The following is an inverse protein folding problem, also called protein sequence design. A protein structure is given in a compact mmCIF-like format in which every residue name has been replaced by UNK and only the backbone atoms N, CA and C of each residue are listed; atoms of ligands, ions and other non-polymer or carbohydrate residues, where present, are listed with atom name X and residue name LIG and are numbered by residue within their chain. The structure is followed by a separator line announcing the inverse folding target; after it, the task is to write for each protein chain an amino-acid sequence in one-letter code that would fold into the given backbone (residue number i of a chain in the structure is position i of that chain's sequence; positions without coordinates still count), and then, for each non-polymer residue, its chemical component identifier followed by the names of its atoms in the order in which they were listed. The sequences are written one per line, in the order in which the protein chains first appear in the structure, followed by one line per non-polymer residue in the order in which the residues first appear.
data_IF_390455575223
#
_entry.id   IF_390455575223
#
_cell.length_a   1.000
_cell.length_b   1.000
_cell.length_c   1.000
_cell.angle_alpha   90.00
_cell.angle_beta   90.00
_cell.angle_gamma   90.00
#
_symmetry.space_group_name_H-M   'P 1'
#
loop_
_entity.id
_entity.type
_entity.pdbx_description
1 polymer ?
#
# COMPACT_ATOMS: atom_id res chain seq x y z
N UNK A 1 -4.09 -12.74 -26.94
CA UNK A 1 -3.21 -13.30 -25.65
C UNK A 1 -3.57 -12.70 -24.21
N UNK A 2 -4.22 -13.65 -23.77
CA UNK A 2 -5.09 -13.76 -22.31
C UNK A 2 -3.83 -12.89 -21.98
N UNK A 3 -3.83 -11.86 -20.80
CA UNK A 3 -3.06 -10.87 -19.96
C UNK A 3 -2.47 -11.80 -18.67
N UNK A 4 -1.32 -12.30 -18.57
CA UNK A 4 -0.64 -13.36 -17.52
C UNK A 4 -0.95 -12.45 -16.26
N UNK A 5 -1.61 -13.37 -15.18
CA UNK A 5 -1.75 -13.23 -13.67
C UNK A 5 -0.35 -12.66 -13.36
N UNK A 6 -0.17 -11.70 -13.01
CA UNK A 6 1.22 -11.31 -11.73
C UNK A 6 1.00 -11.21 -10.77
N UNK A 7 2.04 -12.06 -9.91
CA UNK A 7 1.84 -12.67 -8.25
C UNK A 7 2.69 -11.71 -7.80
N UNK A 8 2.72 -10.79 -6.85
CA UNK A 8 3.67 -10.13 -5.80
C UNK A 8 3.68 -10.40 -4.09
N UNK A 9 4.85 -10.73 -3.95
CA UNK A 9 5.14 -11.27 -2.20
C UNK A 9 5.20 -10.26 -1.42
N UNK A 10 4.36 -10.36 -0.33
CA UNK A 10 4.32 -9.49 0.33
C UNK A 10 5.52 -10.14 1.63
N UNK A 11 6.63 -9.17 2.10
CA UNK A 11 7.39 -9.25 2.52
C UNK A 11 7.57 -9.73 4.37
N UNK A 12 6.23 -9.69 4.96
CA UNK A 12 5.88 -9.64 6.30
C UNK A 12 6.97 -10.94 6.63
N UNK A 13 6.82 -11.87 6.13
CA UNK A 13 7.26 -13.46 6.11
C UNK A 13 8.80 -13.63 6.84
N UNK A 14 9.52 -12.62 6.29
CA UNK A 14 11.36 -11.97 6.64
C UNK A 14 11.38 -11.00 8.02
N UNK A 15 9.87 -10.64 8.32
CA UNK A 15 9.91 -10.08 9.93
C UNK A 15 10.96 -9.27 10.00
N UNK A 16 11.67 -8.37 8.94
CA UNK A 16 12.34 -7.41 9.14
C UNK A 16 13.60 -7.67 8.79
N UNK A 17 13.75 -8.72 8.18
CA UNK A 17 15.37 -9.07 7.41
C UNK A 17 15.68 -8.25 5.70
N UNK A 18 14.31 -7.74 4.83
CA UNK A 18 14.21 -6.93 4.07
C UNK A 18 15.08 -5.48 4.70
N UNK A 19 14.97 -5.38 5.49
CA UNK A 19 15.39 -3.65 5.98
C UNK A 19 16.92 -4.23 6.05
N UNK A 20 17.39 -5.26 6.50
CA UNK A 20 18.74 -5.32 7.20
C UNK A 20 19.95 -6.25 6.01
N UNK A 21 18.98 -6.53 5.20
CA UNK A 21 19.56 -7.63 4.28
C UNK A 21 18.26 -8.21 2.51
N UNK A 22 18.24 -7.11 1.98
CA UNK A 22 17.87 -6.54 0.84
C UNK A 22 17.75 -7.27 -0.33
N UNK A 23 18.84 -8.01 -0.47
CA UNK A 23 19.37 -8.15 -1.84
C UNK A 23 18.84 -10.03 -1.46
N UNK A 24 19.55 -10.41 -0.28
CA UNK A 24 19.16 -11.60 -0.09
C UNK A 24 17.49 -11.93 -0.18
N UNK A 25 16.37 -11.18 0.20
CA UNK A 25 14.87 -11.40 0.49
C UNK A 25 14.61 -11.03 -1.13
N UNK A 26 15.19 -10.50 -1.66
CA UNK A 26 14.62 -10.13 -2.98
C UNK A 26 15.06 -11.35 -3.76
N UNK A 27 16.23 -11.73 -3.60
CA UNK A 27 16.41 -12.93 -4.42
C UNK A 27 15.86 -14.04 -3.95
N UNK A 28 15.34 -14.59 -2.87
CA UNK A 28 14.54 -15.40 -2.43
C UNK A 28 13.24 -15.50 -3.06
N UNK A 29 12.64 -14.29 -2.61
CA UNK A 29 11.49 -14.06 -3.71
C UNK A 29 11.45 -14.32 -5.00
N UNK A 30 12.72 -13.67 -5.89
CA UNK A 30 12.77 -13.97 -7.32
C UNK A 30 12.93 -15.84 -7.63
N UNK A 31 13.70 -16.41 -6.84
CA UNK A 31 13.79 -17.64 -7.00
C UNK A 31 12.22 -18.87 -6.62
N UNK A 32 11.39 -18.20 -5.65
CA UNK A 32 10.73 -18.56 -5.63
C UNK A 32 9.38 -18.52 -6.73
N UNK A 33 9.96 -17.69 -7.66
CA UNK A 33 9.10 -17.75 -9.12
C UNK A 33 8.23 -16.17 -9.02
N UNK A 34 8.01 -15.56 -7.90
CA UNK A 34 6.92 -14.12 -8.08
C UNK A 34 7.51 -12.90 -8.80
N UNK A 35 6.64 -12.24 -9.51
CA UNK A 35 6.42 -11.02 -10.46
C UNK A 35 6.89 -9.98 -9.61
N UNK A 36 6.65 -9.65 -8.33
CA UNK A 36 6.67 -8.76 -7.72
C UNK A 36 6.74 -8.89 -6.37
N UNK A 37 7.32 -7.15 -5.66
CA UNK A 37 7.38 -7.33 -4.11
C UNK A 37 6.72 -6.57 -3.68
N UNK A 38 6.28 -6.42 -2.47
CA UNK A 38 5.71 -5.54 -1.64
C UNK A 38 5.80 -5.65 0.21
N UNK A 39 6.42 -4.40 0.74
CA UNK A 39 6.34 -4.08 2.00
C UNK A 39 8.08 -3.78 2.02
N UNK A 40 8.71 -3.28 1.03
CA UNK A 40 10.12 -2.30 1.27
C UNK A 40 9.50 -0.95 1.57
N UNK A 41 10.19 -0.36 1.97
CA UNK A 41 10.07 0.63 2.34
C UNK A 41 11.24 1.71 1.90
N UNK A 42 11.49 2.72 1.62
CA UNK A 42 12.77 3.84 0.98
C UNK A 42 12.50 5.02 2.04
N UNK A 43 13.53 5.36 2.61
CA UNK A 43 13.47 6.64 3.66
C UNK A 43 13.68 7.79 2.57
N UNK A 44 15.00 7.70 1.62
CA UNK A 44 15.58 8.37 1.01
C UNK A 44 14.57 8.32 -1.12
N UNK A 45 15.16 9.15 -2.49
CA UNK A 45 15.00 8.75 -3.16
C UNK A 45 16.09 7.80 -3.64
N UNK A 46 17.44 8.03 -3.19
CA UNK A 46 18.36 7.18 -3.83
C UNK A 46 18.01 5.73 -2.93
N UNK A 47 17.88 5.60 -1.54
CA UNK A 47 17.13 4.57 -1.03
C UNK A 47 16.41 3.55 -2.20
N UNK A 48 15.28 4.44 -2.22
CA UNK A 48 14.50 3.91 -3.43
C UNK A 48 15.09 3.25 -4.52
N UNK A 49 16.06 3.83 -5.48
CA UNK A 49 16.80 3.69 -6.62
C UNK A 49 17.81 2.58 -6.44
N UNK A 50 18.42 2.58 -5.16
CA UNK A 50 19.22 1.26 -4.71
C UNK A 50 18.24 0.07 -4.64
N UNK A 51 17.16 0.05 -4.12
CA UNK A 51 16.03 -1.02 -4.10
C UNK A 51 15.08 -1.53 -5.86
N UNK A 52 15.33 -0.30 -6.12
CA UNK A 52 14.83 -0.51 -7.69
C UNK A 52 15.91 -1.15 -8.65
N UNK A 53 16.93 -0.95 -8.22
CA UNK A 53 18.17 -1.28 -8.85
C UNK A 53 18.40 -3.32 -8.16
N UNK A 54 18.10 -3.41 -6.98
CA UNK A 54 18.15 -4.20 -6.74
C UNK A 54 17.13 -5.59 -7.59
N UNK A 55 15.57 -5.36 -6.82
CA UNK A 55 14.81 -5.94 -7.61
C UNK A 55 14.94 -5.99 -8.92
N UNK A 56 14.81 -5.17 -9.63
CA UNK A 56 15.29 -5.27 -11.11
C UNK A 56 15.80 -6.38 -11.57
N UNK A 57 17.47 -5.67 -11.36
CA UNK A 57 18.26 -7.06 -11.75
C UNK A 57 17.64 -8.25 -11.43
N UNK A 58 16.57 -8.64 -10.50
CA UNK A 58 16.14 -10.05 -10.67
C UNK A 58 14.95 -10.00 -11.06
N UNK A 59 14.41 -9.29 -12.05
CA UNK A 59 13.23 -9.36 -12.61
C UNK A 59 11.65 -8.95 -12.17
N UNK A 60 11.96 -8.91 -10.52
CA UNK A 60 10.54 -8.53 -9.58
C UNK A 60 10.12 -6.50 -9.80
N UNK A 61 9.32 -6.87 -10.10
CA UNK A 61 8.22 -5.10 -9.94
C UNK A 61 7.91 -4.96 -8.23
N UNK A 62 8.58 -3.69 -7.71
CA UNK A 62 7.77 -3.47 -6.34
C UNK A 62 6.76 -2.56 -6.72
N UNK A 63 5.70 -3.45 -6.27
CA UNK A 63 4.49 -2.95 -6.01
C UNK A 63 3.38 -2.01 -5.66
N UNK A 64 4.15 -1.70 -4.08
CA UNK A 64 3.54 -0.74 -3.26
C UNK A 64 5.11 -0.69 -2.61
N UNK A 65 6.00 0.67 -2.77
CA UNK A 65 6.79 0.99 -1.96
C UNK A 65 6.37 2.10 -0.72
N UNK A 66 7.33 1.38 0.55
CA UNK A 66 6.84 2.77 1.56
C UNK A 66 7.71 3.84 2.13
N UNK A 67 7.22 4.78 2.29
CA UNK A 67 8.27 5.82 2.60
C UNK A 67 7.67 7.13 3.49
N UNK A 68 8.49 7.87 4.36
CA UNK A 68 8.40 8.79 5.46
C UNK A 68 7.23 9.54 5.59
N UNK A 69 6.86 10.22 4.38
CA UNK A 69 5.38 11.23 4.09
C UNK A 69 4.53 10.95 2.96
N UNK A 70 3.45 11.11 2.76
CA UNK A 70 2.73 10.50 1.92
C UNK A 70 3.07 11.21 0.39
N UNK A 71 3.29 12.12 0.51
CA UNK A 71 3.89 13.13 -1.00
C UNK A 71 4.69 12.04 -1.40
N UNK A 72 5.60 11.44 -0.82
CA UNK A 72 6.95 11.34 -0.94
C UNK A 72 6.90 9.62 -1.39
N UNK A 73 5.81 8.98 -0.82
CA UNK A 73 5.32 7.70 -0.77
C UNK A 73 4.75 7.79 -2.57
N UNK A 74 3.85 8.74 -2.90
CA UNK A 74 2.83 9.06 -4.07
C UNK A 74 4.20 8.90 -5.25
N UNK A 75 5.50 10.02 -4.95
CA UNK A 75 6.12 10.30 -5.99
C UNK A 75 7.38 8.60 -6.39
N UNK A 76 7.16 8.03 -5.04
CA UNK A 76 8.01 7.23 -5.06
C UNK A 76 7.20 6.02 -5.95
N UNK A 77 5.91 5.88 -5.49
CA UNK A 77 5.21 4.44 -6.32
C UNK A 77 5.18 4.99 -7.81
N UNK A 78 5.07 6.44 -8.13
CA UNK A 78 4.71 6.67 -9.44
C UNK A 78 5.80 6.47 -10.00
N UNK A 79 7.25 6.98 -9.24
CA UNK A 79 8.37 6.78 -10.49
C UNK A 79 8.47 5.07 -10.25
N UNK A 80 8.24 4.42 -9.71
CA UNK A 80 8.10 3.03 -10.16
C UNK A 80 7.37 2.28 -11.35
N UNK A 81 6.39 3.44 -11.68
CA UNK A 81 4.96 2.92 -12.23
C UNK A 81 4.12 2.55 -11.87
N UNK A 82 3.84 2.34 -10.55
CA UNK A 82 2.54 2.11 -9.82
C UNK A 82 1.43 3.15 -10.42
N UNK A 83 0.38 2.66 -9.86
CA UNK A 83 -0.76 3.42 -10.54
C UNK A 83 -1.71 3.39 -9.38
N UNK A 84 -1.51 3.01 -8.18
CA UNK A 84 -2.06 2.91 -7.01
C UNK A 84 -0.97 2.69 -5.44
N UNK A 85 -1.52 3.52 -4.63
CA UNK A 85 -0.23 3.74 -3.54
C UNK A 85 -1.59 3.67 -2.30
N UNK A 86 -1.13 2.60 -0.81
CA UNK A 86 -1.32 2.73 -0.12
C UNK A 86 -1.44 4.12 0.65
N UNK A 87 -2.31 4.68 1.61
CA UNK A 87 -2.92 6.02 2.21
C UNK A 87 -2.77 5.35 3.47
N UNK A 88 -2.72 6.18 4.84
CA UNK A 88 -2.81 6.05 6.20
C UNK A 88 -4.26 5.11 6.78
N UNK A 89 -3.91 4.37 6.78
CA UNK A 89 -5.48 3.11 7.22
C UNK A 89 -6.51 3.87 8.24
N UNK A 90 -7.66 3.74 8.43
CA UNK A 90 -8.37 4.35 9.39
C UNK A 90 -8.70 3.24 10.30
N UNK A 91 -8.16 3.65 11.62
CA UNK A 91 -7.77 2.26 12.66
C UNK A 91 -9.27 2.57 13.84
N UNK A 92 -9.82 1.61 13.72
CA UNK A 92 -11.53 1.34 14.79
C UNK A 92 -10.90 3.11 15.93
N UNK A 93 -9.90 2.31 16.76
CA UNK A 93 -9.32 2.74 18.18
C UNK A 93 -8.94 4.28 17.87
N UNK A 94 -9.39 4.99 16.72
CA UNK A 94 -9.08 6.29 16.45
C UNK A 94 -10.44 7.04 16.22
N UNK A 95 -11.71 6.53 15.81
CA UNK A 95 -12.86 6.58 15.35
C UNK A 95 -13.61 6.62 16.44
N UNK A 96 -14.18 5.01 16.41
CA UNK A 96 -15.74 4.74 17.23
C UNK A 96 -15.08 3.62 17.63
N UNK A 97 -13.94 2.60 17.98
CA UNK A 97 -13.73 1.74 18.36
C UNK A 97 -14.03 0.21 18.36
N UNK A 98 -14.80 -0.64 19.41
CA UNK A 98 -14.98 -1.92 18.73
C UNK A 98 -16.43 -1.45 18.17
N UNK A 99 -17.47 -0.45 17.92
CA UNK A 99 -18.86 -0.56 17.03
C UNK A 99 -18.67 0.69 16.86
N UNK A 100 -18.27 1.29 15.57
CA UNK A 100 -18.19 2.45 14.57
C UNK A 100 -19.71 2.55 14.85
N UNK A 101 -19.93 3.72 14.52
CA UNK A 101 -21.28 4.16 13.93
C UNK A 101 -21.27 5.13 12.86
N UNK A 102 -21.96 5.68 12.21
CA UNK A 102 -21.80 5.98 10.93
C UNK A 102 -21.51 7.35 10.92
N UNK A 103 -21.79 8.13 11.87
CA UNK A 103 -20.57 9.42 11.92
C UNK A 103 -18.80 9.12 12.07
N UNK A 104 -19.11 8.10 12.44
CA UNK A 104 -17.20 8.16 12.86
C UNK A 104 -16.75 7.19 11.56
N UNK A 105 -17.58 6.55 10.08
CA UNK A 105 -16.81 6.14 8.94
C UNK A 105 -17.11 7.63 8.11
N UNK A 106 -18.26 8.33 8.89
CA UNK A 106 -17.90 9.73 7.54
C UNK A 106 -16.90 10.76 8.54
N UNK A 107 -16.24 10.66 9.82
CA UNK A 107 -15.05 11.14 10.49
C UNK A 107 -13.82 10.61 9.85
N UNK A 108 -14.17 8.90 9.81
CA UNK A 108 -12.84 8.28 9.35
C UNK A 108 -12.46 9.27 7.83
N UNK A 109 -13.88 8.81 7.03
CA UNK A 109 -13.22 9.26 5.44
C UNK A 109 -12.83 10.71 5.29
N UNK A 110 -13.24 11.54 6.05
CA UNK A 110 -12.86 13.68 6.25
C UNK A 110 -11.57 13.32 6.69
N UNK A 111 -10.83 12.60 7.58
CA UNK A 111 -9.33 12.56 7.84
C UNK A 111 -8.26 12.15 7.20
N UNK A 112 -9.02 11.34 5.96
CA UNK A 112 -7.88 10.92 4.92
C UNK A 112 -8.87 11.93 3.47
N UNK A 113 -9.22 12.57 3.94
CA UNK A 113 -9.65 13.44 2.24
C UNK A 113 -8.44 14.54 1.65
N UNK A 114 -7.48 15.35 2.25
CA UNK A 114 -6.65 16.02 1.71
C UNK A 114 -6.18 14.47 1.13
N UNK A 115 -5.07 14.00 1.82
CA UNK A 115 -3.71 12.73 1.53
C UNK A 115 -4.82 11.88 0.23
N UNK A 116 -5.77 11.64 -0.16
CA UNK A 116 -6.62 11.45 -1.09
C UNK A 116 -6.68 11.94 -2.37
N UNK A 117 -7.32 13.53 -2.17
CA UNK A 117 -7.07 14.28 -3.11
C UNK A 117 -5.59 14.34 -3.48
N UNK A 118 -4.73 14.51 -2.42
CA UNK A 118 -3.10 14.70 -3.07
C UNK A 118 -2.62 13.48 -3.94
N UNK A 119 -3.24 11.90 -3.58
CA UNK A 119 -2.75 10.88 -4.23
C UNK A 119 -3.46 10.99 -5.90
N UNK A 120 -4.45 11.35 -5.74
CA UNK A 120 -5.22 11.74 -7.38
C UNK A 120 -4.51 12.91 -8.04
N UNK A 121 -3.99 14.12 -7.63
CA UNK A 121 -3.11 14.81 -8.24
C UNK A 121 -2.22 14.14 -8.93
N UNK A 122 -1.73 13.10 -8.67
CA UNK A 122 -0.79 12.65 -9.17
C UNK A 122 -1.06 11.31 -9.95
N UNK A 123 -2.34 11.32 -9.98
CA UNK A 123 -2.75 10.60 -11.22
C UNK A 123 -3.36 8.93 -10.29
N UNK A 124 -2.75 8.63 -9.25
CA UNK A 124 -2.46 7.52 -8.32
C UNK A 124 -4.06 7.46 -7.74
N UNK A 125 -4.34 5.98 -7.85
CA UNK A 125 -5.24 5.20 -7.10
C UNK A 125 -5.21 5.32 -5.24
N UNK A 126 -5.58 5.98 -4.50
CA UNK A 126 -5.33 5.72 -3.17
C UNK A 126 -6.11 4.41 -2.77
N UNK A 127 -5.23 3.61 -1.50
CA UNK A 127 -6.16 2.82 -1.41
C UNK A 127 -6.19 2.31 0.24
N UNK A 128 -6.65 1.16 0.83
CA UNK A 128 -6.09 0.93 2.21
C UNK A 128 -6.44 -0.30 1.96
N UNK A 129 -6.06 -1.17 3.23
CA UNK A 129 -5.70 -2.79 3.33
C UNK A 129 -6.51 -3.15 4.26
N UNK A 130 -7.72 -3.99 3.67
CA UNK A 130 -8.41 -4.69 5.04
C UNK A 130 -8.11 -5.67 5.97
N UNK A 131 -7.94 -4.77 7.15
CA UNK A 131 -7.70 -5.78 8.41
C UNK A 131 -7.84 -5.85 9.28
N UNK A 132 -8.45 -6.50 10.74
CA UNK A 132 -8.57 -6.46 11.82
C UNK A 132 -7.93 -5.15 12.41
N UNK A 133 -9.24 -4.58 12.98
CA UNK A 133 -9.14 -2.79 13.72
C UNK A 133 -9.30 -1.80 12.77
N UNK A 134 -9.40 -2.02 11.42
CA UNK A 134 -9.41 -1.01 10.16
C UNK A 134 -11.38 -0.76 10.00
N UNK A 135 -11.57 0.62 9.35
CA UNK A 135 -12.53 1.14 9.47
C UNK A 135 -13.34 0.26 8.11
N UNK A 136 -12.45 -0.83 7.51
CA UNK A 136 -12.79 -1.36 6.50
C UNK A 136 -12.59 -3.04 7.03
N UNK A 137 -12.74 -3.63 7.97
CA UNK A 137 -12.49 -4.65 8.68
C UNK A 137 -13.68 -6.12 8.09
N UNK A 138 -14.93 -5.32 7.37
CA UNK A 138 -15.94 -6.24 6.98
C UNK A 138 -16.32 -5.59 5.93
N UNK A 139 -17.24 -6.16 4.60
CA UNK A 139 -17.88 -5.88 3.56
C UNK A 139 -18.69 -4.71 3.76
N UNK A 140 -19.66 -4.73 4.92
CA UNK A 140 -19.97 -3.67 5.65
C UNK A 140 -19.47 -2.37 5.84
N UNK A 141 -18.64 -2.67 6.45
CA UNK A 141 -17.85 -0.92 6.80
C UNK A 141 -17.10 -0.88 5.83
N UNK A 142 -16.35 -1.54 4.90
CA UNK A 142 -15.77 -1.09 3.25
C UNK A 142 -17.19 -0.28 3.06
N UNK A 143 -18.83 -0.80 2.55
CA UNK A 143 -19.40 -0.13 1.79
C UNK A 143 -20.07 0.97 2.68
N UNK A 144 -19.63 1.43 3.87
CA UNK A 144 -20.01 2.20 4.80
C UNK A 144 -18.57 3.66 4.88
N UNK A 145 -17.57 2.93 4.93
CA UNK A 145 -16.67 4.07 4.17
C UNK A 145 -16.45 4.51 2.81
N UNK A 146 -16.83 3.59 2.27
CA UNK A 146 -16.75 4.21 0.40
C UNK A 146 -17.86 5.04 0.00
N UNK A 147 -19.46 4.89 1.10
CA UNK A 147 -20.03 5.54 1.02
C UNK A 147 -19.96 7.44 1.24
N UNK A 148 -18.93 7.60 2.04
CA UNK A 148 -18.26 9.00 2.30
C UNK A 148 -17.10 9.12 1.71
N UNK A 149 -16.19 8.10 1.43
CA UNK A 149 -15.05 8.50 0.43
C UNK A 149 -15.18 7.48 -0.75
N UNK A 150 -15.68 7.82 -2.18
CA UNK A 150 -15.95 7.20 -3.01
C UNK A 150 -14.62 6.63 -4.31
N UNK A 151 -13.85 7.38 -4.06
CA UNK A 151 -12.47 7.27 -4.79
C UNK A 151 -11.42 6.60 -4.10
N UNK A 152 -11.77 6.13 -3.10
CA UNK A 152 -10.83 5.38 -2.21
C UNK A 152 -10.76 3.39 -3.11
N UNK A 153 -9.79 3.10 -3.25
CA UNK A 153 -9.73 2.00 -3.31
C UNK A 153 -9.52 1.15 -2.16
N UNK A 154 -9.58 -0.26 -2.67
CA UNK A 154 -9.31 -1.41 -1.72
C UNK A 154 -8.65 -2.45 -2.58
N UNK A 155 -7.47 -2.80 -1.06
CA UNK A 155 -7.04 -3.83 -1.10
C UNK A 155 -7.36 -4.99 -0.94
N UNK A 156 -8.03 -5.83 -1.65
CA UNK A 156 -8.51 -7.29 -0.57
C UNK A 156 -7.19 -8.06 -0.21
N UNK A 157 -7.46 -8.19 1.12
CA UNK A 157 -6.81 -8.50 2.24
C UNK A 157 -6.87 -10.29 2.51
#
# INVERSE_FOLDING_TARGET
MAAKLRIACHLIQWRGEQNENPEKVAREVADAGYDGIEGFQAKTADELVKLATITGKLGLHIVNAGAPTPDERFRFNLTLGNKATEIPACRRDQFGGKSPTDADFQRAAESIREVRALAKSYGLKPFHHAHLNTMIETPKDADKLLAYAPDLYLLFD
#
